data_IF_774489512298
#
_entry.id   IF_774489512298
#
_cell.length_a   1.000
_cell.length_b   1.000
_cell.length_c   1.000
_cell.angle_alpha   90.00
_cell.angle_beta   90.00
_cell.angle_gamma   90.00
#
_symmetry.space_group_name_H-M   'P 1'
#
loop_
_entity.id
_entity.type
_entity.pdbx_description
1 polymer ?
#
# COMPACT_ATOMS: atom_id res chain seq x y z
N UNK A 1 -4.78 22.35 -10.35
CA UNK A 1 -3.83 21.17 -10.14
C UNK A 1 -2.89 20.94 -11.28
N UNK A 2 -1.67 21.04 -11.32
CA UNK A 2 -0.65 20.69 -12.84
C UNK A 2 -1.10 19.44 -13.13
N UNK A 3 -1.38 19.48 -14.62
CA UNK A 3 -2.12 18.30 -15.15
C UNK A 3 -0.57 18.13 -15.65
N UNK A 4 -0.13 16.84 -15.47
CA UNK A 4 1.13 16.11 -16.33
C UNK A 4 0.38 15.27 -17.51
N UNK A 5 1.01 15.58 -18.40
CA UNK A 5 0.54 14.99 -19.96
C UNK A 5 1.80 14.05 -19.99
N UNK A 6 1.20 12.79 -20.48
CA UNK A 6 1.92 11.32 -20.71
C UNK A 6 1.58 10.98 -22.09
N UNK A 7 2.63 10.90 -23.02
CA UNK A 7 2.43 9.81 -24.12
C UNK A 7 2.05 8.62 -24.07
N UNK A 8 0.38 8.59 -24.85
CA UNK A 8 0.26 7.10 -24.90
C UNK A 8 -0.03 6.87 -26.30
N UNK A 9 0.08 5.59 -26.76
CA UNK A 9 0.07 4.87 -27.78
C UNK A 9 -1.04 3.39 -27.51
N UNK A 10 -1.97 3.37 -28.60
CA UNK A 10 -2.26 1.85 -28.51
C UNK A 10 -2.14 1.16 -28.75
N UNK A 11 -2.10 -0.23 -28.29
CA UNK A 11 -1.93 -1.60 -28.99
C UNK A 11 -2.56 -2.73 -28.92
N UNK A 12 -2.19 -3.35 -30.30
CA UNK A 12 -2.85 -3.98 -31.05
C UNK A 12 -2.62 -5.18 -30.36
N UNK A 13 -1.11 -5.34 -30.15
CA UNK A 13 -0.26 -6.74 -29.77
C UNK A 13 -0.94 -6.98 -28.28
N UNK A 14 -1.11 -8.28 -27.86
CA UNK A 14 -1.60 -8.68 -26.52
C UNK A 14 -0.67 -9.92 -26.35
N UNK A 15 -0.57 -10.59 -24.93
CA UNK A 15 -0.09 -11.37 -24.79
C UNK A 15 1.65 -11.51 -23.58
N UNK A 16 1.57 -13.00 -22.87
CA UNK A 16 2.42 -12.71 -22.07
C UNK A 16 3.98 -12.46 -22.75
N UNK A 17 4.26 -12.71 -23.87
CA UNK A 17 5.86 -12.49 -24.62
C UNK A 17 5.67 -11.06 -25.32
N UNK A 18 4.70 -10.25 -25.31
CA UNK A 18 4.63 -9.24 -26.09
C UNK A 18 5.26 -8.44 -24.77
N UNK A 19 4.43 -8.21 -23.85
CA UNK A 19 4.52 -7.83 -22.52
C UNK A 19 5.58 -7.62 -22.09
N UNK A 20 6.69 -8.82 -22.14
CA UNK A 20 7.97 -9.03 -21.91
C UNK A 20 8.88 -8.48 -22.62
N UNK A 21 8.55 -8.07 -24.02
CA UNK A 21 9.11 -7.71 -25.20
C UNK A 21 8.78 -6.29 -24.77
N UNK A 22 8.35 -5.62 -24.72
CA UNK A 22 7.66 -4.16 -24.13
C UNK A 22 8.61 -3.14 -22.91
N UNK A 23 8.51 -4.15 -22.20
CA UNK A 23 8.89 -4.06 -20.38
C UNK A 23 10.79 -3.64 -21.05
N UNK A 24 11.11 -4.91 -21.59
CA UNK A 24 12.84 -5.23 -22.39
C UNK A 24 13.37 -3.84 -22.96
N UNK A 25 11.93 -3.01 -23.51
CA UNK A 25 12.45 -1.86 -24.37
C UNK A 25 12.04 -0.39 -23.47
N UNK A 26 11.62 -0.74 -22.78
CA UNK A 26 11.65 0.09 -21.72
C UNK A 26 9.97 1.21 -21.63
N UNK A 27 9.35 0.19 -22.17
CA UNK A 27 7.85 0.42 -22.79
C UNK A 27 6.86 -0.45 -21.77
N UNK A 28 5.61 -0.20 -20.86
CA UNK A 28 5.10 -0.59 -19.96
C UNK A 28 4.21 -0.36 -20.48
N UNK A 29 3.14 -1.54 -20.39
CA UNK A 29 1.74 -2.25 -20.76
C UNK A 29 0.83 -1.51 -20.16
N UNK A 30 -0.13 -0.61 -19.97
CA UNK A 30 -0.82 -0.31 -19.39
C UNK A 30 -2.57 -0.46 -20.14
N UNK A 31 -3.83 -0.41 -19.46
CA UNK A 31 -5.28 -0.68 -20.32
C UNK A 31 -5.89 0.92 -19.22
N UNK A 32 -6.55 1.22 -20.27
CA UNK A 32 -7.51 2.57 -19.82
C UNK A 32 -9.11 1.95 -20.14
N UNK A 33 -9.90 2.30 -19.22
CA UNK A 33 -11.22 1.70 -18.75
C UNK A 33 -12.12 2.72 -19.17
N UNK A 34 -12.92 2.61 -19.36
CA UNK A 34 -14.33 3.44 -19.70
C UNK A 34 -15.13 2.49 -19.96
N UNK A 35 -16.78 2.78 -18.81
CA UNK A 35 -17.58 2.78 -19.10
C UNK A 35 -18.08 0.96 -19.76
N UNK A 36 -17.30 -0.24 -19.47
CA UNK A 36 -17.40 -1.04 -19.73
C UNK A 36 -16.41 -1.88 -21.27
N UNK A 37 -15.99 -0.55 -21.83
CA UNK A 37 -14.96 -0.81 -22.61
C UNK A 37 -13.81 -0.37 -22.26
N UNK A 38 -12.58 -1.91 -22.89
CA UNK A 38 -11.06 -1.42 -22.36
C UNK A 38 -10.52 -1.12 -23.45
N UNK A 39 -9.48 -0.09 -23.32
CA UNK A 39 -8.15 0.07 -24.33
C UNK A 39 -7.13 -0.12 -24.34
N UNK A 40 -6.07 -1.35 -24.78
CA UNK A 40 -4.92 -1.53 -24.15
C UNK A 40 -4.01 -0.35 -25.29
N UNK A 41 -2.98 0.19 -24.01
CA UNK A 41 -2.38 1.57 -24.05
C UNK A 41 -0.75 1.00 -23.60
N UNK A 42 0.39 1.45 -24.07
CA UNK A 42 1.53 1.77 -24.13
C UNK A 42 2.08 2.49 -23.86
N UNK A 43 3.12 2.74 -22.55
CA UNK A 43 3.65 4.24 -22.19
C UNK A 43 5.21 4.08 -22.30
N UNK A 44 5.85 5.40 -21.69
CA UNK A 44 7.21 5.29 -21.33
C UNK A 44 7.45 4.82 -20.03
N UNK A 45 8.28 3.94 -19.88
CA UNK A 45 8.41 3.62 -18.37
C UNK A 45 8.95 4.71 -17.85
N UNK A 46 9.98 5.65 -18.39
CA UNK A 46 10.73 6.80 -17.84
C UNK A 46 9.77 7.98 -17.32
N UNK A 47 8.78 8.11 -18.36
CA UNK A 47 7.99 9.27 -18.19
C UNK A 47 6.61 8.68 -16.98
N UNK A 48 6.58 7.60 -17.41
CA UNK A 48 5.54 7.35 -15.93
C UNK A 48 6.34 6.70 -14.42
N UNK A 49 7.43 6.37 -14.64
CA UNK A 49 8.07 6.67 -13.29
C UNK A 49 8.08 7.68 -12.59
N UNK A 50 8.66 8.65 -13.50
CA UNK A 50 8.76 10.26 -13.02
C UNK A 50 6.90 10.67 -12.32
N UNK A 51 5.83 10.87 -13.10
CA UNK A 51 4.97 10.64 -13.08
C UNK A 51 4.60 10.24 -11.56
N UNK A 52 4.59 8.95 -11.10
CA UNK A 52 4.32 7.88 -9.96
C UNK A 52 5.42 8.56 -9.08
N UNK A 53 6.95 8.82 -9.05
CA UNK A 53 7.55 8.57 -7.77
C UNK A 53 6.77 10.74 -7.41
N UNK A 54 6.61 11.62 -8.29
CA UNK A 54 5.88 12.84 -8.18
C UNK A 54 4.99 12.90 -7.30
N UNK A 55 3.80 11.81 -7.86
CA UNK A 55 2.67 11.77 -6.84
C UNK A 55 2.65 10.78 -5.82
N UNK A 56 3.64 10.46 -5.33
CA UNK A 56 4.09 10.13 -4.07
C UNK A 56 2.99 8.71 -3.84
N UNK A 57 2.19 8.17 -5.01
CA UNK A 57 1.60 7.05 -4.97
C UNK A 57 -0.08 7.28 -4.67
N UNK A 58 -0.22 8.55 -4.66
CA UNK A 58 -1.89 9.38 -4.34
C UNK A 58 -2.61 9.33 -5.90
N UNK A 59 -3.68 8.59 -6.32
CA UNK A 59 -4.37 8.55 -7.20
C UNK A 59 -4.54 10.50 -7.56
N UNK A 60 -4.26 10.37 -8.63
CA UNK A 60 -3.38 11.41 -9.56
C UNK A 60 -4.26 11.01 -10.92
N UNK A 61 -4.93 12.68 -11.30
CA UNK A 61 -5.31 12.78 -13.00
C UNK A 61 -4.06 13.20 -14.03
N UNK A 62 -4.14 12.26 -14.84
CA UNK A 62 -3.08 12.57 -15.91
C UNK A 62 -4.14 13.07 -17.21
N UNK A 63 -3.14 13.64 -17.52
CA UNK A 63 -3.26 14.03 -20.00
C UNK A 63 -3.14 12.87 -20.49
N UNK A 64 -3.29 11.91 -20.81
CA UNK A 64 -2.68 10.79 -21.67
C UNK A 64 -2.81 11.45 -23.39
N UNK A 65 -1.83 12.10 -23.84
CA UNK A 65 -1.87 12.46 -25.27
C UNK A 65 -1.42 11.02 -26.47
N UNK A 66 -2.60 10.95 -27.13
CA UNK A 66 -2.30 9.92 -28.55
C UNK A 66 -1.94 10.68 -29.47
N UNK A 67 -1.44 9.51 -30.19
CA UNK A 67 -0.94 9.62 -31.23
C UNK A 67 -2.10 10.57 -32.53
N UNK A 68 -2.33 11.64 -32.72
CA UNK A 68 -3.17 12.12 -33.92
C UNK A 68 -4.44 13.23 -33.01
N UNK A 69 -3.68 13.74 -32.01
CA UNK A 69 -3.88 14.96 -30.83
C UNK A 69 -5.26 14.67 -30.10
N UNK A 70 -5.89 13.21 -30.20
CA UNK A 70 -6.58 12.96 -28.94
C UNK A 70 -6.28 13.14 -27.83
N UNK A 71 -6.41 13.71 -26.84
CA UNK A 71 -5.85 13.96 -25.21
C UNK A 71 -7.39 13.36 -24.17
N UNK A 72 -6.67 12.55 -23.61
CA UNK A 72 -7.88 11.54 -22.74
C UNK A 72 -7.22 11.82 -21.44
N UNK A 73 -8.56 12.31 -20.74
CA UNK A 73 -8.12 12.52 -18.78
C UNK A 73 -8.08 11.34 -18.45
N UNK A 74 -7.30 10.75 -17.41
CA UNK A 74 -7.66 9.54 -16.79
C UNK A 74 -6.80 9.74 -15.15
N UNK A 75 -7.32 8.83 -14.55
CA UNK A 75 -6.94 8.58 -13.14
C UNK A 75 -6.26 7.32 -12.85
N UNK A 76 -5.05 7.28 -12.55
CA UNK A 76 -4.69 6.24 -12.51
C UNK A 76 -5.26 5.52 -10.96
N UNK A 77 -5.68 4.11 -11.22
CA UNK A 77 -6.84 3.58 -10.06
C UNK A 77 -5.86 2.80 -9.40
N UNK A 78 -4.53 1.76 -10.78
CA UNK A 78 -3.79 0.80 -9.87
C UNK A 78 -2.69 1.04 -10.60
N UNK A 79 -1.35 0.42 -10.18
CA UNK A 79 -0.24 0.18 -10.49
C UNK A 79 0.77 -1.07 -10.25
N UNK A 80 1.24 -1.84 -10.80
CA UNK A 80 1.99 -3.16 -10.16
C UNK A 80 3.42 -2.62 -10.58
N UNK A 81 3.91 -3.28 -9.48
CA UNK A 81 5.31 -3.39 -9.34
C UNK A 81 6.10 -4.08 -9.07
N UNK A 82 7.32 -4.61 -9.53
CA UNK A 82 7.97 -6.03 -9.23
C UNK A 82 8.97 -5.82 -8.15
N UNK A 83 8.47 -6.69 -6.69
CA UNK A 83 9.17 -6.48 -5.38
C UNK A 83 10.35 -6.60 -5.22
N UNK A 84 10.81 -6.62 -6.45
CA UNK A 84 12.40 -7.30 -6.26
C UNK A 84 13.07 -6.27 -7.06
N UNK A 85 12.99 -5.70 -8.17
CA UNK A 85 13.78 -5.22 -8.81
C UNK A 85 12.88 -3.30 -8.85
N UNK A 86 11.89 -3.32 -8.10
CA UNK A 86 11.00 -2.23 -8.05
C UNK A 86 10.34 -1.36 -9.05
N UNK A 87 10.61 -2.26 -10.56
CA UNK A 87 10.55 -1.95 -12.12
C UNK A 87 8.70 -2.14 -11.72
N UNK A 88 7.88 -0.92 -12.88
CA UNK A 88 6.72 -0.20 -12.84
C UNK A 88 6.76 -1.69 -14.15
N UNK A 89 6.01 -2.66 -13.66
CA UNK A 89 4.97 -3.23 -14.86
C UNK A 89 4.19 -3.20 -15.38
N UNK A 90 2.83 -2.63 -14.77
CA UNK A 90 1.52 -2.75 -14.96
C UNK A 90 1.37 -1.40 -14.93
N UNK A 91 -0.02 -0.34 -15.43
CA UNK A 91 -0.70 0.39 -14.64
C UNK A 91 -2.38 0.37 -15.22
N UNK A 92 -2.91 0.55 -14.38
CA UNK A 92 -4.47 1.07 -14.89
C UNK A 92 -4.90 2.25 -14.85
N UNK A 93 -5.61 2.58 -15.78
CA UNK A 93 -5.69 4.15 -16.26
C UNK A 93 -7.70 3.94 -16.05
N UNK A 94 -8.34 4.26 -15.45
CA UNK A 94 -9.55 4.54 -16.12
C UNK A 94 -9.74 6.23 -15.98
N UNK A 95 -10.63 6.27 -17.60
CA UNK A 95 -11.12 7.25 -17.91
C UNK A 95 -12.04 8.42 -17.36
N UNK A 96 -11.82 9.73 -16.97
CA UNK A 96 -12.66 10.55 -16.34
C UNK A 96 -12.84 11.53 -17.05
N UNK A 97 -14.29 11.85 -16.61
CA UNK A 97 -15.30 13.16 -17.08
C UNK A 97 -15.27 13.72 -16.13
N UNK A 98 -15.49 15.31 -16.51
CA UNK A 98 -15.03 16.42 -15.26
C UNK A 98 -16.20 16.14 -14.35
N UNK A 99 -17.11 16.23 -15.49
CA UNK A 99 -18.80 16.09 -14.68
C UNK A 99 -19.21 14.65 -13.74
N UNK A 100 -18.27 14.11 -13.88
CA UNK A 100 -18.89 12.84 -13.00
C UNK A 100 -18.26 12.67 -11.80
N UNK A 101 -19.14 11.78 -10.79
CA UNK A 101 -18.36 11.82 -9.50
C UNK A 101 -17.21 10.70 -9.82
N UNK A 102 -16.41 10.12 -8.97
CA UNK A 102 -15.65 9.24 -9.15
C UNK A 102 -15.07 8.67 -7.72
N UNK A 103 -15.50 7.32 -7.82
CA UNK A 103 -14.84 6.38 -6.60
C UNK A 103 -13.04 6.71 -6.49
N UNK A 104 -12.62 7.02 -5.41
CA UNK A 104 -11.50 7.23 -5.31
C UNK A 104 -10.60 6.68 -3.91
N UNK A 105 -9.26 6.72 -3.86
CA UNK A 105 -8.76 6.03 -2.35
C UNK A 105 -7.99 6.91 -2.21
N UNK A 106 -8.07 7.60 -0.59
CA UNK A 106 -7.66 8.65 -0.16
C UNK A 106 -6.68 8.34 0.42
N UNK A 107 -5.41 8.51 0.43
CA UNK A 107 -4.39 8.13 1.82
C UNK A 107 -4.36 9.33 2.73
N UNK A 108 -4.61 8.54 4.44
CA UNK A 108 -4.85 9.08 5.50
C UNK A 108 -3.29 9.51 5.60
N UNK A 109 -2.67 10.06 6.16
CA UNK A 109 -1.42 11.33 6.72
C UNK A 109 -1.85 11.41 7.88
N UNK A 110 -1.49 10.82 9.18
CA UNK A 110 -1.10 11.08 10.83
C UNK A 110 -0.20 12.37 11.38
N UNK A 111 -0.68 12.99 11.75
CA UNK A 111 0.20 14.30 11.96
C UNK A 111 0.15 14.14 13.23
N UNK A 112 1.33 15.14 14.25
CA UNK A 112 1.52 15.02 15.84
C UNK A 112 1.81 13.44 16.29
N UNK A 113 2.00 14.46 17.24
CA UNK A 113 2.26 13.01 18.55
C UNK A 113 1.56 12.88 19.54
N UNK A 114 0.86 11.62 19.65
CA UNK A 114 -0.32 11.72 20.46
C UNK A 114 0.44 11.91 22.49
N UNK A 115 -0.90 12.50 22.96
CA UNK A 115 -0.46 13.21 24.66
C UNK A 115 -0.33 11.31 25.35
N UNK A 116 -0.61 10.47 24.53
CA UNK A 116 -0.60 9.05 25.60
C UNK A 116 0.25 8.30 25.25
N UNK A 117 0.69 9.06 24.21
CA UNK A 117 2.54 8.45 23.69
C UNK A 117 3.04 9.29 24.67
N UNK A 118 3.33 10.27 24.84
CA UNK A 118 4.20 11.20 25.54
C UNK A 118 4.23 11.15 27.08
N UNK A 119 2.61 10.79 27.53
CA UNK A 119 2.78 11.16 29.14
C UNK A 119 2.79 9.70 29.56
N UNK A 120 1.60 8.71 28.78
CA UNK A 120 1.35 7.89 29.33
C UNK A 120 1.64 6.58 28.77
N UNK A 121 2.56 6.67 28.11
CA UNK A 121 3.77 5.29 27.26
C UNK A 121 3.59 4.45 26.32
N UNK A 122 1.67 5.23 26.50
CA UNK A 122 0.95 4.27 25.15
C UNK A 122 1.82 3.84 23.92
N UNK A 123 1.08 2.82 23.15
CA UNK A 123 1.61 2.76 21.69
C UNK A 123 0.56 3.37 20.52
N UNK A 124 0.85 4.21 19.36
CA UNK A 124 0.34 4.49 18.74
C UNK A 124 -0.02 3.40 17.86
N UNK A 125 -0.77 2.97 17.38
CA UNK A 125 -1.52 1.60 16.45
C UNK A 125 -2.73 2.52 14.99
N UNK A 126 -2.09 2.30 14.27
CA UNK A 126 -2.85 2.52 13.01
C UNK A 126 -3.95 1.72 12.51
N UNK A 127 -5.10 2.14 12.61
CA UNK A 127 -6.07 1.04 11.86
C UNK A 127 -6.03 1.28 10.69
N UNK A 128 -7.07 1.87 10.03
CA UNK A 128 -7.06 2.11 8.49
C UNK A 128 -5.77 2.91 7.78
N UNK A 129 -5.35 3.02 6.81
CA UNK A 129 -4.14 4.06 5.94
C UNK A 129 -4.95 4.88 4.70
N UNK A 130 -6.15 4.25 4.32
CA UNK A 130 -6.73 4.98 3.27
C UNK A 130 -8.39 4.21 3.78
N UNK A 131 -8.57 5.35 2.91
CA UNK A 131 -10.57 5.18 3.00
C UNK A 131 -10.64 5.60 1.34
N UNK A 132 -11.92 4.89 0.90
CA UNK A 132 -12.63 5.10 0.24
C UNK A 132 -13.32 6.26 -0.12
N UNK A 133 -13.41 7.27 -0.92
CA UNK A 133 -14.22 8.41 -1.24
C UNK A 133 -14.69 8.83 -2.76
N UNK A 134 -15.69 9.40 -2.55
CA UNK A 134 -16.72 9.97 -3.71
C UNK A 134 -16.53 11.31 -4.32
N UNK A 135 -15.88 11.81 -5.00
CA UNK A 135 -15.99 13.29 -5.23
C UNK A 135 -15.58 13.48 -7.05
N UNK A 136 -15.51 14.87 -7.33
CA UNK A 136 -15.37 15.28 -8.75
C UNK A 136 -14.22 15.20 -8.92
N UNK A 137 -13.40 15.13 -10.35
CA UNK A 137 -11.70 14.88 -10.56
C UNK A 137 -11.24 16.05 -9.85
N UNK A 138 -11.79 17.40 -10.10
CA UNK A 138 -11.26 18.72 -9.43
C UNK A 138 -10.97 18.55 -8.08
N UNK A 139 -11.61 17.60 -7.46
CA UNK A 139 -11.58 17.98 -5.63
C UNK A 139 -11.09 16.60 -5.14
N UNK A 140 -10.03 15.89 -5.86
CA UNK A 140 -9.49 15.04 -5.40
C UNK A 140 -8.75 14.90 -4.27
N UNK A 141 -8.58 14.95 -2.98
CA UNK A 141 -7.60 14.94 -2.37
C UNK A 141 -6.39 14.44 -2.11
N UNK A 142 -5.44 14.38 -2.27
CA UNK A 142 -3.98 14.06 -2.37
C UNK A 142 -3.80 13.00 -1.48
N UNK A 143 -4.28 13.62 -0.19
CA UNK A 143 -4.17 12.74 1.64
C UNK A 143 -4.82 13.31 2.40
N UNK A 144 -5.67 12.90 3.26
CA UNK A 144 -6.46 13.23 4.29
C UNK A 144 -5.44 13.51 5.27
N UNK A 145 -5.11 14.60 6.12
CA UNK A 145 -4.10 15.16 7.39
C UNK A 145 -5.75 13.98 8.82
N UNK A 146 -4.79 14.00 9.35
CA UNK A 146 -4.86 13.47 10.88
C UNK A 146 -4.68 14.03 11.98
N UNK A 147 -5.30 15.24 12.70
CA UNK A 147 -4.09 15.35 14.07
C UNK A 147 -4.36 14.52 15.19
N UNK A 148 -3.56 13.45 15.29
CA UNK A 148 -3.42 12.64 17.10
C UNK A 148 -3.25 13.35 17.99
N UNK A 149 -2.12 14.59 17.81
CA UNK A 149 -1.68 15.23 19.01
C UNK A 149 -2.88 15.38 20.05
N UNK A 150 -4.15 15.66 20.54
CA UNK A 150 -4.99 15.70 21.27
C UNK A 150 -5.12 14.34 21.91
N UNK A 151 -4.82 12.96 21.15
CA UNK A 151 -5.31 11.56 21.85
C UNK A 151 -4.74 10.85 22.77
N UNK A 152 -5.42 10.98 23.87
CA UNK A 152 -5.10 10.39 25.39
C UNK A 152 -4.99 8.43 24.91
N UNK A 153 -4.08 7.73 25.89
CA UNK A 153 -4.17 6.36 26.01
C UNK A 153 -5.72 6.14 26.08
N UNK A 154 -5.78 4.98 25.64
CA UNK A 154 -7.14 4.13 25.32
C UNK A 154 -8.13 4.93 24.42
N UNK A 155 -7.96 5.88 23.72
CA UNK A 155 -8.94 6.56 22.95
C UNK A 155 -8.89 6.58 21.43
N UNK A 156 -9.09 6.05 20.44
CA UNK A 156 -9.51 6.18 19.10
C UNK A 156 -10.20 7.37 18.48
N UNK A 157 -9.43 7.89 17.06
CA UNK A 157 -10.23 8.33 16.24
C UNK A 157 -10.76 7.55 15.02
N UNK A 158 -11.98 7.65 14.84
CA UNK A 158 -12.84 7.22 13.95
C UNK A 158 -12.72 7.74 12.26
N UNK A 159 -13.70 7.14 11.65
CA UNK A 159 -13.79 7.84 10.15
C UNK A 159 -14.58 9.14 10.13
N UNK A 160 -15.57 9.17 11.10
CA UNK A 160 -16.46 10.36 11.44
C UNK A 160 -15.76 11.48 11.46
N UNK A 161 -14.67 11.39 13.02
CA UNK A 161 -13.76 12.45 12.87
C UNK A 161 -12.93 13.29 12.56
N UNK A 162 -13.13 12.61 10.91
CA UNK A 162 -12.04 13.51 9.55
C UNK A 162 -12.47 14.42 9.46
N UNK A 163 -11.79 15.95 9.03
CA UNK A 163 -11.92 16.51 9.05
C UNK A 163 -11.64 16.81 7.42
N UNK A 164 -13.07 17.01 6.44
CA UNK A 164 -12.95 16.45 5.32
C UNK A 164 -13.03 17.66 4.21
N UNK A 165 -12.80 18.16 3.10
CA UNK A 165 -13.05 19.37 2.60
C UNK A 165 -14.01 18.65 1.59
N UNK A 166 -15.34 20.22 1.25
CA UNK A 166 -16.56 20.25 0.68
C UNK A 166 -16.31 19.55 -0.31
N UNK A 167 -17.66 18.41 -0.69
CA UNK A 167 -17.88 17.83 -1.61
C UNK A 167 -17.18 16.63 -1.96
N UNK A 168 -16.97 16.08 -0.88
CA UNK A 168 -15.99 14.31 -0.81
C UNK A 168 -17.12 13.91 -0.04
N UNK A 169 -17.81 12.69 -0.60
CA UNK A 169 -18.68 11.75 0.32
C UNK A 169 -17.83 10.91 0.51
N UNK A 170 -17.61 10.15 2.01
CA UNK A 170 -17.19 9.36 2.77
C UNK A 170 -18.07 7.86 1.93
N UNK A 171 -17.65 7.02 1.45
CA UNK A 171 -18.07 5.67 1.31
C UNK A 171 -17.80 4.56 2.64
N UNK A 172 -16.27 4.45 3.15
CA UNK A 172 -16.42 4.04 3.94
C UNK A 172 -16.78 3.79 5.08
N UNK A 173 -16.83 2.22 5.79
CA UNK A 173 -17.54 2.99 7.54
C UNK A 173 -17.40 3.63 8.71
N UNK A 174 -18.16 4.41 8.81
CA UNK A 174 -18.09 6.03 10.14
C UNK A 174 -17.17 5.21 11.42
N UNK A 175 -17.57 3.99 11.34
CA UNK A 175 -17.12 3.49 12.80
C UNK A 175 -15.80 2.84 12.49
N UNK A 176 -15.26 2.62 11.41
CA UNK A 176 -14.35 2.31 11.27
C UNK A 176 -13.06 3.17 12.03
N UNK A 177 -11.72 2.95 12.87
CA UNK A 177 -10.93 3.29 13.34
C UNK A 177 -9.66 3.40 12.60
N UNK A 178 -8.80 5.00 12.65
CA UNK A 178 -8.31 5.50 11.86
C UNK A 178 -6.71 5.25 12.56
N UNK A 179 -6.65 5.24 14.27
CA UNK A 179 -5.84 5.37 14.68
C UNK A 179 -6.41 5.26 16.12
N UNK A 180 -5.15 4.42 17.28
CA UNK A 180 -5.94 4.25 18.17
C UNK A 180 -4.37 4.46 19.04
N UNK A 181 -4.39 4.63 20.24
CA UNK A 181 -3.77 4.69 21.72
C UNK A 181 -3.67 3.56 22.37
N UNK A 182 -3.30 2.66 22.32
CA UNK A 182 -3.34 1.56 23.14
C UNK A 182 -2.40 1.98 24.36
N UNK A 183 -2.94 1.48 25.68
CA UNK A 183 -2.98 1.94 26.92
C UNK A 183 -1.74 0.83 27.42
N UNK A 184 -0.36 0.94 27.66
CA UNK A 184 1.09 0.23 28.07
C UNK A 184 0.18 -1.03 28.78
N UNK A 185 0.11 -2.22 28.35
CA UNK A 185 0.29 -3.37 29.31
C UNK A 185 1.24 -3.39 30.52
N UNK A 186 0.87 -2.86 31.68
CA UNK A 186 1.56 -3.08 32.63
C UNK A 186 1.54 -4.81 32.77
N UNK A 187 3.27 -5.12 32.43
CA UNK A 187 3.09 -6.77 33.15
C UNK A 187 3.23 -6.22 34.23
N UNK A 188 2.38 -7.30 35.09
CA UNK A 188 1.94 -7.42 36.65
C UNK A 188 3.34 -8.69 36.43
N UNK A 189 4.42 -7.99 36.84
CA UNK A 189 5.77 -8.35 37.47
C UNK A 189 5.10 -9.84 38.38
N UNK A 190 4.73 -10.74 38.21
CA UNK A 190 4.61 -12.06 39.26
C UNK A 190 5.33 -11.95 40.14
N UNK A 191 4.99 -11.75 41.46
CA UNK A 191 6.07 -11.87 42.28
C UNK A 191 6.93 -13.25 42.54
N UNK A 192 7.92 -13.27 42.20
CA UNK A 192 9.05 -14.54 42.16
C UNK A 192 8.63 -14.85 43.88
N UNK A 193 8.20 -16.29 43.53
CA UNK A 193 8.00 -17.08 44.91
C UNK A 193 9.67 -17.55 45.01
N UNK A 194 9.78 -17.11 46.48
CA UNK A 194 10.95 -17.69 47.07
C UNK A 194 11.71 -18.73 46.64
N UNK A 195 13.04 -18.88 46.09
CA UNK A 195 14.11 -19.76 46.21
C UNK A 195 14.42 -20.39 47.51
N UNK A 196 13.55 -21.84 47.15
CA UNK A 196 13.95 -22.82 48.43
C UNK A 196 15.06 -23.49 48.06
N UNK A 197 16.37 -23.25 48.84
CA UNK A 197 17.99 -23.77 48.43
C UNK A 197 17.51 -25.62 49.39
N UNK A 198 18.21 -26.22 48.19
CA UNK A 198 19.21 -27.19 48.73
C UNK A 198 19.13 -28.73 47.56
N UNK A 199 20.40 -28.90 47.43
CA UNK A 199 21.05 -30.27 47.23
C UNK A 199 21.40 -30.10 46.00
N UNK A 200 22.96 -29.87 45.63
CA UNK A 200 24.06 -30.95 44.82
C UNK A 200 24.49 -31.83 45.23
N UNK A 201 24.66 -33.14 44.23
CA UNK A 201 25.18 -33.45 43.25
C UNK A 201 24.75 -34.72 42.70
N UNK A 202 25.11 -35.13 41.63
CA UNK A 202 25.66 -36.14 41.48
C UNK A 202 26.20 -36.70 39.89
N UNK A 203 27.07 -36.68 39.80
CA UNK A 203 27.98 -36.56 37.75
C UNK A 203 27.56 -38.61 38.20
N UNK A 204 26.80 -38.77 36.81
CA UNK A 204 27.32 -40.08 36.09
C UNK A 204 28.01 -39.88 34.65
N UNK A 205 29.01 -39.92 34.35
CA UNK A 205 29.46 -40.28 32.84
C UNK A 205 29.32 -41.78 32.73
N UNK A 206 29.16 -42.10 31.14
CA UNK A 206 28.98 -43.36 30.38
C UNK A 206 28.15 -43.16 29.62
N UNK A 207 28.65 -43.47 28.34
CA UNK A 207 29.82 -43.24 27.23
C UNK A 207 28.85 -43.90 25.93
N UNK A 208 29.01 -43.52 24.64
CA UNK A 208 30.23 -43.91 24.28
C UNK A 208 29.43 -45.02 22.65
N UNK A 209 29.49 -44.89 21.97
CA UNK A 209 29.90 -45.88 20.71
C UNK A 209 28.76 -46.32 20.01
N UNK A 210 28.87 -46.03 18.71
CA UNK A 210 29.33 -46.97 17.02
C UNK A 210 27.93 -46.88 16.91
N UNK A 211 27.22 -46.88 15.53
CA UNK A 211 28.23 -47.73 14.47
C UNK A 211 27.68 -46.54 13.29
N UNK A 212 27.60 -46.22 11.92
CA UNK A 212 28.48 -46.65 10.54
C UNK A 212 28.00 -47.62 10.08
N UNK A 213 27.46 -47.39 8.73
CA UNK A 213 27.68 -48.03 7.60
C UNK A 213 26.16 -48.82 7.64
N UNK A 214 26.07 -48.59 6.14
CA UNK A 214 26.33 -48.90 4.80
C UNK A 214 25.23 -48.49 3.68
N UNK A 215 25.94 -48.22 2.92
CA UNK A 215 25.59 -48.60 1.54
C UNK A 215 24.35 -48.37 0.09
N UNK A 216 24.95 -47.61 -0.54
CA UNK A 216 24.78 -47.59 -2.08
C UNK A 216 23.96 -48.77 -2.54
N UNK A 217 23.16 -48.50 -3.49
CA UNK A 217 22.89 -48.88 -4.91
C UNK A 217 21.88 -48.31 -5.23
N UNK A 218 22.36 -47.87 -6.56
CA UNK A 218 21.20 -47.50 -7.45
C UNK A 218 21.44 -48.97 -8.34
N UNK A 219 20.52 -49.22 -9.40
CA UNK A 219 20.42 -48.53 -10.79
C UNK A 219 18.77 -48.24 -11.44
N UNK A 220 18.96 -47.92 -12.24
CA UNK A 220 18.27 -47.90 -13.60
C UNK A 220 17.10 -48.94 -14.34
N UNK A 221 15.69 -47.76 -14.18
CA UNK A 221 15.32 -48.11 -16.18
C UNK A 221 15.13 -46.96 -16.01
#
# INVERSE_FOLDING_TARGET
MERISIKAEKREAAGKGVARSLRRKGIIPAVLYREGSSLPIQLDKAELGRFLHRSGGEQVIVSLAFPGGDNRLALVKDYQVDPVNRELLHTDFFEVSLKEMIKVVAAIRVMGEPIGVKRDGGALQYGISQIEVECLPDSIPGHIEVDVSGLAAGHSIHVRDLSLPEGIKVLTPSEEVVALVAAPKEEEVAPAAPVEEAAEPEVIKKGKEKEEEETKAKPEK
#
